data_IF_727495269688
#
_entry.id   IF_727495269688
#
_cell.length_a   1.000
_cell.length_b   1.000
_cell.length_c   1.000
_cell.angle_alpha   90.00
_cell.angle_beta   90.00
_cell.angle_gamma   90.00
#
_symmetry.space_group_name_H-M   'P 1'
#
loop_
_entity.id
_entity.type
_entity.pdbx_description
1 polymer ?
#
# COMPACT_ATOMS: atom_id res chain seq x y z
N UNK A 1 -3.43 -14.81 4.67
CA UNK A 1 -3.02 -15.43 3.35
C UNK A 1 -1.97 -16.43 3.23
N UNK A 2 -1.36 -16.57 4.46
CA UNK A 2 0.14 -17.41 4.71
C UNK A 2 0.86 -17.54 3.71
N UNK A 3 1.17 -16.46 2.66
CA UNK A 3 1.97 -15.97 1.54
C UNK A 3 3.31 -15.57 1.63
N UNK A 4 4.84 -15.88 1.09
CA UNK A 4 5.54 -15.09 1.42
C UNK A 4 5.66 -13.75 0.40
N UNK A 5 6.08 -12.82 1.32
CA UNK A 5 6.07 -11.41 0.17
C UNK A 5 6.27 -11.81 -1.27
N UNK A 6 7.02 -12.56 -1.52
CA UNK A 6 7.97 -12.43 -2.86
C UNK A 6 7.02 -13.35 -3.72
N UNK A 7 5.62 -13.79 -3.44
CA UNK A 7 4.70 -14.74 -4.21
C UNK A 7 3.56 -14.20 -3.95
N UNK A 8 3.19 -13.14 -3.68
CA UNK A 8 2.49 -11.80 -3.30
C UNK A 8 2.08 -10.98 -4.46
N UNK A 9 0.92 -10.94 -5.58
CA UNK A 9 0.74 -10.63 -6.77
C UNK A 9 -0.34 -9.10 -6.55
N UNK A 10 0.39 -7.83 -6.70
CA UNK A 10 -0.12 -6.81 -6.28
C UNK A 10 -0.29 -6.03 -7.22
N UNK A 11 -1.83 -5.45 -7.51
CA UNK A 11 -2.35 -4.85 -8.65
C UNK A 11 -2.47 -3.12 -7.83
N UNK A 12 -1.58 -2.25 -8.55
CA UNK A 12 -2.75 -0.58 -8.32
C UNK A 12 -3.45 -0.02 -9.39
N UNK A 13 -4.37 0.86 -8.90
CA UNK A 13 -4.99 1.35 -9.54
C UNK A 13 -4.38 2.65 -9.35
N UNK A 14 -3.94 3.33 -10.35
CA UNK A 14 -3.22 4.81 -10.16
C UNK A 14 -1.64 4.85 -10.82
N UNK A 15 -1.21 5.75 -11.87
CA UNK A 15 0.19 6.03 -11.69
C UNK A 15 0.46 7.52 -11.16
N UNK A 16 0.21 7.82 -10.16
CA UNK A 16 0.72 9.28 -9.64
C UNK A 16 1.29 9.34 -8.52
N UNK A 17 1.94 10.63 -8.10
CA UNK A 17 2.95 10.35 -6.87
C UNK A 17 2.57 9.21 -5.74
N UNK A 18 1.64 9.33 -5.25
CA UNK A 18 0.98 8.51 -4.67
C UNK A 18 1.23 7.12 -4.67
N UNK A 19 1.16 6.20 -5.92
CA UNK A 19 1.14 4.90 -6.25
C UNK A 19 2.43 4.80 -6.72
N UNK A 20 3.20 5.42 -7.09
CA UNK A 20 4.90 5.58 -7.29
C UNK A 20 5.49 5.36 -5.99
N UNK A 21 5.57 5.94 -5.11
CA UNK A 21 5.59 6.12 -3.80
C UNK A 21 5.92 4.59 -2.79
N UNK A 22 4.43 4.16 -2.93
CA UNK A 22 3.71 2.97 -2.27
C UNK A 22 4.71 2.09 -3.35
N UNK A 23 4.13 1.78 -4.20
CA UNK A 23 5.12 0.83 -5.66
C UNK A 23 6.43 0.55 -4.84
N UNK A 24 7.43 1.88 -5.00
CA UNK A 24 8.72 1.83 -4.64
C UNK A 24 9.20 1.14 -2.86
N UNK A 25 8.01 2.01 -2.03
CA UNK A 25 8.38 0.87 -0.85
C UNK A 25 7.74 0.00 -0.75
N UNK A 26 6.98 -0.52 -0.65
CA UNK A 26 6.76 -2.68 -1.59
C UNK A 26 8.01 -3.13 -2.23
N UNK A 27 8.81 -2.52 -3.20
CA UNK A 27 9.86 -3.25 -3.35
C UNK A 27 10.65 -3.48 -2.57
N UNK A 28 11.21 -2.06 -2.02
CA UNK A 28 11.70 -2.02 -0.91
C UNK A 28 11.64 -3.35 0.41
N UNK A 29 10.68 -3.68 0.92
CA UNK A 29 9.89 -4.30 1.76
C UNK A 29 10.39 -5.72 1.06
N UNK A 30 10.66 -5.91 -0.44
CA UNK A 30 10.93 -7.40 -0.59
C UNK A 30 9.64 -7.99 -1.40
N UNK A 31 8.17 -7.10 -1.52
CA UNK A 31 7.58 -7.30 -2.62
C UNK A 31 8.15 -7.62 -4.06
N UNK A 32 7.85 -8.36 -4.95
CA UNK A 32 8.25 -8.57 -6.34
C UNK A 32 7.12 -8.55 -7.63
N UNK A 33 6.10 -9.06 -7.50
CA UNK A 33 5.39 -8.76 -8.56
C UNK A 33 3.82 -8.11 -8.15
N UNK A 34 4.46 -6.65 -8.87
CA UNK A 34 3.63 -5.58 -8.50
C UNK A 34 3.32 -5.42 -10.31
N UNK A 35 2.09 -4.89 -10.44
CA UNK A 35 1.14 -4.29 -11.51
C UNK A 35 1.04 -3.39 -11.27
N UNK A 36 1.24 -2.13 -12.11
CA UNK A 36 0.33 -1.09 -11.95
C UNK A 36 -0.55 -0.33 -13.30
N UNK A 37 -1.91 -0.02 -12.39
CA UNK A 37 -2.66 0.55 -13.56
C UNK A 37 -2.41 1.70 -13.52
N UNK A 38 -2.79 2.72 -14.94
CA UNK A 38 -3.28 3.99 -15.55
C UNK A 38 -4.60 4.16 -16.06
N UNK A 39 -5.22 5.14 -16.29
CA UNK A 39 -6.77 5.16 -17.13
C UNK A 39 -6.72 4.15 -18.56
N UNK A 40 -5.00 3.92 -19.06
CA UNK A 40 -5.03 3.35 -19.99
C UNK A 40 -4.56 1.66 -19.86
N UNK A 41 -4.90 1.37 -18.81
CA UNK A 41 -4.09 -0.19 -18.36
C UNK A 41 -3.07 -0.16 -17.76
N UNK A 42 -2.39 -1.58 -18.19
CA UNK A 42 -1.62 -1.97 -17.03
C UNK A 42 -0.11 -0.94 -17.68
N UNK A 43 0.93 -1.27 -16.75
CA UNK A 43 1.99 -0.23 -17.16
C UNK A 43 2.97 -1.51 -17.08
N UNK A 44 3.63 -1.43 -18.55
CA UNK A 44 5.05 -2.39 -18.84
C UNK A 44 6.20 -1.50 -19.78
N UNK A 45 6.86 -2.79 -19.63
CA UNK A 45 8.62 -1.63 -20.67
C UNK A 45 8.05 -2.05 -22.24
N UNK A 46 7.82 -1.14 -22.67
CA UNK A 46 7.78 -0.82 -23.96
C UNK A 46 5.90 -0.36 -24.51
N UNK A 47 5.74 0.09 -23.46
CA UNK A 47 4.27 0.27 -23.70
C UNK A 47 4.68 1.86 -24.30
N UNK A 48 3.73 2.45 -25.32
CA UNK A 48 3.86 3.81 -25.88
C UNK A 48 3.37 5.00 -25.10
N UNK A 49 3.47 5.89 -24.33
CA UNK A 49 2.79 7.16 -24.45
C UNK A 49 2.87 7.27 -22.97
N UNK A 50 4.26 6.37 -22.19
CA UNK A 50 4.67 6.77 -20.98
C UNK A 50 5.59 7.98 -20.97
N UNK A 51 5.51 8.54 -19.74
CA UNK A 51 6.16 9.76 -19.40
C UNK A 51 7.06 8.66 -18.11
N UNK A 52 8.20 10.18 -18.37
CA UNK A 52 9.79 9.61 -17.42
C UNK A 52 9.61 8.80 -16.58
N UNK A 53 8.84 9.02 -15.49
CA UNK A 53 8.63 8.01 -14.41
C UNK A 53 7.59 6.89 -15.16
N UNK A 54 6.81 6.94 -14.95
CA UNK A 54 5.80 5.51 -15.80
C UNK A 54 7.11 4.55 -16.44
N UNK A 55 7.72 5.11 -16.95
CA UNK A 55 8.72 4.31 -17.72
C UNK A 55 9.96 3.74 -16.60
N UNK A 56 10.45 4.56 -15.66
CA UNK A 56 11.14 4.05 -14.89
C UNK A 56 10.29 2.89 -14.01
N UNK A 57 9.19 2.96 -13.75
CA UNK A 57 8.54 1.96 -13.03
C UNK A 57 8.46 0.89 -13.85
N UNK A 58 8.09 0.79 -14.89
CA UNK A 58 7.71 -0.03 -16.39
C UNK A 58 9.62 -0.96 -16.36
N UNK A 59 10.62 -0.45 -15.67
CA UNK A 59 11.59 -1.24 -15.92
C UNK A 59 11.82 -2.27 -14.36
N UNK A 60 11.00 -2.05 -13.11
CA UNK A 60 10.69 -2.57 -11.88
C UNK A 60 9.85 -2.69 -11.36
N UNK A 61 8.45 -3.05 -12.34
CA UNK A 61 7.53 -3.53 -12.14
C UNK A 61 7.02 -4.53 -13.18
N UNK A 62 5.98 -5.21 -13.46
CA UNK A 62 5.10 -6.18 -14.38
C UNK A 62 6.36 -6.29 -15.24
N UNK A 63 7.69 -7.59 -14.48
CA UNK A 63 8.38 -7.70 -15.01
C UNK A 63 7.77 -9.09 -16.33
N UNK A 64 6.88 -9.10 -16.72
CA UNK A 64 6.39 -10.75 -17.54
C UNK A 64 5.72 -9.12 -18.39
N UNK A 65 5.70 -8.50 -18.37
CA UNK A 65 5.40 -7.24 -19.29
C UNK A 65 3.99 -7.80 -19.67
N UNK A 66 2.78 -8.06 -19.21
CA UNK A 66 1.28 -8.27 -19.59
C UNK A 66 0.91 -6.90 -19.45
N UNK A 67 -0.06 -7.09 -20.79
CA UNK A 67 -0.71 -5.53 -21.85
C UNK A 67 -2.20 -6.38 -21.36
N UNK A 68 -2.91 -5.47 -21.17
CA UNK A 68 -4.36 -5.13 -20.42
C UNK A 68 -4.82 -3.94 -19.81
N UNK A 69 -6.10 -4.25 -19.71
CA UNK A 69 -7.02 -3.61 -18.72
C UNK A 69 -6.90 -3.68 -16.96
N UNK A 70 -7.06 -2.73 -15.81
CA UNK A 70 -7.13 -3.47 -14.80
C UNK A 70 -7.85 -4.45 -14.49
N UNK A 71 -9.14 -4.74 -14.99
CA UNK A 71 -9.69 -6.13 -14.72
C UNK A 71 -8.91 -6.78 -15.30
N UNK A 72 -8.40 -7.11 -16.35
CA UNK A 72 -7.21 -8.15 -17.04
C UNK A 72 -6.22 -8.24 -15.98
N UNK A 73 -5.76 -7.16 -15.16
CA UNK A 73 -4.67 -7.82 -14.22
C UNK A 73 -5.27 -7.90 -12.86
N UNK A 74 -6.27 -8.08 -12.46
CA UNK A 74 -7.07 -8.32 -11.01
C UNK A 74 -7.43 -9.94 -11.80
N UNK A 75 -7.31 -10.63 -12.36
CA UNK A 75 -7.11 -12.00 -12.12
C UNK A 75 -6.14 -12.75 -12.15
N UNK A 76 -6.37 -12.96 -10.56
CA UNK A 76 -5.38 -14.16 -10.09
C UNK A 76 -4.46 -13.12 -8.66
N UNK A 77 -4.92 -11.63 -8.10
CA UNK A 77 -4.35 -10.87 -7.53
C UNK A 77 -4.41 -11.35 -6.59
N UNK A 78 -3.18 -10.76 -5.60
CA UNK A 78 -3.79 -11.32 -4.26
C UNK A 78 -4.12 -10.09 -3.52
N UNK A 79 -3.78 -8.77 -3.93
CA UNK A 79 -3.89 -7.78 -3.19
C UNK A 79 -4.19 -6.59 -4.39
N UNK A 80 -5.21 -5.86 -4.21
CA UNK A 80 -5.45 -4.34 -5.14
C UNK A 80 -4.98 -3.54 -4.07
N UNK A 81 -4.57 -2.19 -4.48
CA UNK A 81 -4.19 -1.03 -4.03
C UNK A 81 -4.55 0.06 -4.99
N UNK A 82 -5.80 0.55 -4.23
CA UNK A 82 -6.52 1.82 -5.19
C UNK A 82 -6.17 3.06 -4.64
N UNK A 83 -5.47 3.52 -5.51
CA UNK A 83 -5.31 5.46 -5.16
C UNK A 83 -5.42 6.59 -6.57
N UNK A 84 -6.78 6.10 -6.86
CA UNK A 84 -6.60 6.50 -8.86
C UNK A 84 -7.98 7.40 -8.48
N UNK A 85 -9.14 6.84 -8.58
CA UNK A 85 -10.33 7.34 -9.13
C UNK A 85 -11.78 6.70 -8.72
N UNK A 86 -12.82 7.07 -7.64
CA UNK A 86 -13.66 6.40 -7.54
C UNK A 86 -14.67 5.19 -8.56
N UNK A 87 -15.27 4.54 -7.63
CA UNK A 87 -15.69 2.87 -8.18
C UNK A 87 -15.52 2.36 -9.61
N UNK A 88 -13.78 2.61 -9.63
CA UNK A 88 -12.81 1.87 -10.91
C UNK A 88 -12.98 0.59 -10.73
N UNK A 89 -13.29 -0.36 -9.50
CA UNK A 89 -13.11 -1.54 -8.99
C UNK A 89 -14.99 -2.09 -9.17
N UNK A 90 -15.44 -3.31 -9.63
CA UNK A 90 -16.57 -3.98 -9.79
C UNK A 90 -16.34 -4.95 -8.65
N UNK A 91 -17.26 -5.43 -7.99
CA UNK A 91 -17.52 -6.93 -7.55
C UNK A 91 -17.20 -8.36 -8.88
N UNK A 92 -17.49 -7.69 -9.51
CA UNK A 92 -16.84 -8.96 -10.95
C UNK A 92 -15.50 -9.28 -10.50
N UNK A 93 -15.16 -7.62 -10.89
CA UNK A 93 -13.23 -7.76 -10.86
C UNK A 93 -12.65 -8.29 -9.98
N UNK A 94 -13.42 -8.12 -8.33
CA UNK A 94 -12.94 -8.87 -7.30
C UNK A 94 -13.33 -10.43 -7.26
N UNK A 95 -14.10 -10.80 -8.07
CA UNK A 95 -14.44 -12.68 -7.83
C UNK A 95 -13.45 -13.27 -8.90
N UNK A 96 -12.39 -12.18 -9.59
CA UNK A 96 -11.30 -13.31 -10.38
C UNK A 96 -9.96 -12.74 -9.79
N UNK A 97 -10.13 -12.41 -8.59
CA UNK A 97 -8.81 -12.37 -7.89
C UNK A 97 -8.35 -13.54 -6.84
N UNK A 98 -7.32 -13.77 -6.40
CA UNK A 98 -7.17 -15.36 -5.32
C UNK A 98 -8.18 -15.30 -4.32
N UNK A 99 -8.26 -16.24 -3.63
CA UNK A 99 -8.89 -16.51 -2.80
C UNK A 99 -8.28 -15.62 -1.24
N UNK A 100 -8.52 -15.07 -0.57
CA UNK A 100 -8.61 -14.41 1.05
C UNK A 100 -7.84 -13.14 0.06
N UNK A 101 -8.61 -12.37 -0.86
CA UNK A 101 -7.81 -11.34 -1.52
C UNK A 101 -7.88 -10.07 -0.31
N UNK A 102 -7.29 -8.57 -0.30
CA UNK A 102 -6.90 -7.77 0.39
C UNK A 102 -6.95 -6.75 -0.73
N UNK A 103 -7.69 -6.04 -0.20
CA UNK A 103 -8.18 -4.69 -0.88
C UNK A 103 -8.18 -3.04 -0.46
N UNK A 104 -6.98 -2.67 -0.53
CA UNK A 104 -6.82 -1.22 -0.32
C UNK A 104 -7.61 0.00 -1.21
N UNK A 105 -8.82 0.29 -1.17
CA UNK A 105 -9.42 1.52 -1.41
C UNK A 105 -9.54 2.92 -1.59
N UNK A 106 -8.15 3.54 -1.33
CA UNK A 106 -8.23 4.33 -0.72
C UNK A 106 -8.51 6.03 -1.76
N UNK A 107 -9.34 6.11 -2.63
CA UNK A 107 -9.60 7.08 -3.69
C UNK A 107 -10.81 7.69 -2.11
N UNK A 108 -10.54 9.42 -2.07
CA UNK A 108 -11.41 10.33 -1.36
C UNK A 108 -12.29 10.68 -2.32
N UNK A 109 -13.52 10.98 -1.49
CA UNK A 109 -14.35 10.81 -0.18
C UNK A 109 -15.29 9.76 -1.06
N UNK A 110 -14.72 9.27 -2.68
CA UNK A 110 -15.47 7.95 -2.47
C UNK A 110 -14.55 6.66 -2.86
N UNK A 111 -14.20 5.24 -2.57
CA UNK A 111 -13.26 4.55 -2.68
C UNK A 111 -13.55 4.06 -4.00
N UNK A 112 -12.92 2.82 -4.47
CA UNK A 112 -12.71 2.98 -5.51
C UNK A 112 -13.49 1.53 -5.47
N UNK A 113 -13.81 0.87 -4.38
CA UNK A 113 -15.03 -0.29 -4.63
C UNK A 113 -15.37 0.20 -3.51
N UNK A 114 -16.91 0.49 -2.70
CA UNK A 114 -17.08 0.48 -1.32
C UNK A 114 -17.31 -1.34 -0.66
N UNK A 115 -16.93 -1.62 0.77
CA UNK A 115 -16.51 -2.95 1.30
C UNK A 115 -17.49 -4.08 0.81
N UNK A 116 -19.09 -3.80 0.74
CA UNK A 116 -19.75 -4.34 1.18
C UNK A 116 -19.67 -4.49 -0.66
N UNK A 117 -19.35 -4.46 -1.36
CA UNK A 117 -19.14 -4.64 -2.52
C UNK A 117 -17.80 -5.79 -2.88
N UNK A 118 -16.79 -5.15 -2.37
CA UNK A 118 -15.83 -5.78 -2.11
C UNK A 118 -15.58 -7.32 -1.61
N UNK A 119 -16.57 -7.24 -0.68
CA UNK A 119 -17.06 -8.55 0.59
C UNK A 119 -17.80 -9.44 -0.33
N UNK A 120 -18.84 -9.01 -1.26
CA UNK A 120 -19.60 -9.49 -1.91
C UNK A 120 -19.05 -10.12 -2.74
N UNK A 121 -17.86 -9.63 -3.73
CA UNK A 121 -17.03 -10.27 -4.41
C UNK A 121 -15.99 -10.88 -4.19
N UNK A 122 -15.65 -11.34 -2.92
CA UNK A 122 -14.90 -12.56 -2.15
C UNK A 122 -13.76 -12.10 -1.36
N UNK A 123 -13.65 -10.57 -1.26
CA UNK A 123 -12.82 -10.13 -0.04
C UNK A 123 -12.35 -10.51 1.00
N UNK A 124 -11.34 -10.70 1.45
CA UNK A 124 -11.19 -11.07 2.61
C UNK A 124 -10.90 -10.12 3.86
N UNK A 125 -9.94 -8.90 3.12
CA UNK A 125 -9.58 -8.04 3.85
C UNK A 125 -9.60 -6.62 3.03
N UNK A 126 -10.75 -6.12 3.76
CA UNK A 126 -10.62 -4.34 2.94
C UNK A 126 -10.16 -3.56 3.96
N UNK A 127 -9.65 -2.72 3.28
CA UNK A 127 -9.60 -1.25 3.77
C UNK A 127 -10.12 -0.12 3.13
N UNK A 128 -10.08 1.12 3.88
CA UNK A 128 -10.51 2.25 3.13
C UNK A 128 -10.11 3.43 3.61
N UNK A 129 -10.62 4.56 2.89
CA UNK A 129 -10.12 6.08 4.09
C UNK A 129 -11.13 6.46 4.90
N UNK A 130 -12.00 6.16 4.66
CA UNK A 130 -13.29 5.93 5.17
C UNK A 130 -13.11 5.88 6.81
N UNK A 131 -13.89 6.94 8.26
CA UNK A 131 -14.05 6.83 9.30
C UNK A 131 -15.10 5.51 10.02
N UNK A 132 -15.99 5.57 8.52
CA UNK A 132 -17.39 4.36 8.93
C UNK A 132 -17.38 2.99 8.61
N UNK A 133 -15.87 2.59 8.17
CA UNK A 133 -15.59 1.26 8.24
C UNK A 133 -14.32 0.75 9.30
N UNK A 134 -14.33 -0.27 8.95
CA UNK A 134 -13.46 -1.10 9.73
C UNK A 134 -12.22 -0.72 8.78
N UNK A 135 -10.58 -0.54 9.26
CA UNK A 135 -9.36 -1.03 8.54
C UNK A 135 -9.57 0.60 7.87
N UNK A 136 -9.79 1.78 8.97
CA UNK A 136 -9.69 2.85 8.54
C UNK A 136 -8.31 2.86 7.73
N UNK A 137 -7.73 3.72 6.78
CA UNK A 137 -6.23 3.73 6.38
C UNK A 137 -6.61 5.23 6.73
N UNK A 138 -5.21 6.16 7.49
CA UNK A 138 -5.55 7.67 7.95
C UNK A 138 -4.19 7.95 7.75
N UNK A 139 -3.76 9.19 7.52
CA UNK A 139 -2.48 9.17 7.44
C UNK A 139 -1.99 9.87 9.32
N UNK A 140 -2.77 10.36 9.40
CA UNK A 140 -2.18 10.84 11.29
C UNK A 140 -1.60 9.12 12.06
N UNK A 141 -2.18 8.26 11.68
CA UNK A 141 -1.23 6.90 11.82
C UNK A 141 0.28 7.08 11.84
N UNK A 142 0.95 7.68 10.75
CA UNK A 142 1.87 8.04 9.89
C UNK A 142 2.70 9.61 10.77
N UNK A 143 1.76 10.29 10.20
CA UNK A 143 2.47 11.33 10.28
C UNK A 143 3.30 11.63 11.88
N UNK A 144 2.35 12.09 12.85
CA UNK A 144 3.08 12.67 14.08
C UNK A 144 4.34 11.80 14.73
N UNK A 145 3.82 10.99 14.67
CA UNK A 145 5.04 9.75 14.85
C UNK A 145 6.39 9.70 14.04
N UNK A 146 6.35 9.62 12.65
CA UNK A 146 7.53 9.94 11.66
C UNK A 146 8.42 11.24 12.23
N UNK A 147 7.71 12.44 12.52
CA UNK A 147 8.31 13.45 12.13
C UNK A 147 8.73 14.00 14.04
N UNK A 148 7.81 13.20 14.90
CA UNK A 148 8.82 12.49 16.03
C UNK A 148 9.69 12.20 16.22
N UNK A 149 10.16 11.26 15.22
CA UNK A 149 10.86 10.18 15.39
C UNK A 149 12.14 11.13 14.63
N UNK A 150 12.03 11.48 13.57
CA UNK A 150 13.05 12.44 13.19
C UNK A 150 13.73 13.51 13.49
N UNK A 151 12.61 14.41 14.13
CA UNK A 151 13.05 15.44 15.22
C UNK A 151 14.21 14.70 16.30
N UNK A 152 13.25 14.00 17.08
CA UNK A 152 14.14 13.52 18.51
C UNK A 152 15.80 13.56 18.07
N UNK A 153 16.27 12.91 16.89
CA UNK A 153 17.18 12.47 16.42
C UNK A 153 17.60 13.17 15.26
N UNK A 154 17.54 14.36 15.06
CA UNK A 154 17.68 15.27 14.27
C UNK A 154 18.17 14.77 12.64
N UNK A 155 17.59 13.78 12.24
CA UNK A 155 18.01 13.11 11.04
C UNK A 155 17.85 13.75 10.08
N UNK A 156 18.97 13.67 8.94
CA UNK A 156 18.92 14.65 8.07
C UNK A 156 18.26 14.28 6.82
N UNK A 157 17.36 13.46 6.83
CA UNK A 157 16.71 12.84 6.03
C UNK A 157 15.57 12.37 6.41
N UNK A 158 14.53 11.63 5.27
CA UNK A 158 13.45 10.38 6.07
C UNK A 158 13.37 9.60 4.85
N UNK A 159 14.24 8.75 4.93
CA UNK A 159 14.73 7.70 3.63
C UNK A 159 13.71 6.21 4.27
N UNK A 160 14.24 5.39 3.06
CA UNK A 160 13.16 3.84 2.89
C UNK A 160 13.10 3.57 4.06
N UNK A 161 14.45 3.05 4.77
CA UNK A 161 15.01 2.22 5.83
C UNK A 161 13.51 2.74 7.01
N UNK A 162 13.46 4.16 7.08
CA UNK A 162 12.92 4.66 8.60
C UNK A 162 11.03 4.41 7.74
N UNK A 163 10.34 5.00 6.92
CA UNK A 163 9.22 4.34 6.17
C UNK A 163 8.77 3.09 6.71
N UNK A 164 9.96 2.07 5.97
CA UNK A 164 9.40 0.36 6.25
C UNK A 164 9.57 0.56 7.92
N UNK A 165 10.55 0.98 8.61
CA UNK A 165 10.42 0.50 10.01
C UNK A 165 8.98 1.53 10.56
N UNK A 166 8.36 2.58 10.20
CA UNK A 166 7.34 3.03 10.60
C UNK A 166 6.07 2.13 9.93
N UNK A 167 6.03 1.45 8.88
CA UNK A 167 5.10 0.40 8.77
C UNK A 167 5.82 -1.08 9.69
N UNK A 168 6.61 -1.40 9.96
CA UNK A 168 6.86 -2.14 10.65
C UNK A 168 6.00 -2.20 12.02
N UNK A 169 6.15 -1.00 12.88
CA UNK A 169 5.73 -0.49 14.08
C UNK A 169 4.15 -0.47 14.10
N UNK A 170 3.71 0.12 13.04
CA UNK A 170 2.40 -0.01 13.25
C UNK A 170 1.49 -1.71 13.43
N UNK A 171 1.91 -2.41 11.78
CA UNK A 171 1.35 -3.51 11.84
C UNK A 171 1.86 -4.37 13.15
N UNK A 172 3.25 -3.90 14.20
CA UNK A 172 2.94 -4.79 15.47
C UNK A 172 2.44 -4.63 16.44
N UNK A 173 1.51 -3.26 16.10
CA UNK A 173 0.72 -2.48 17.36
C UNK A 173 -0.56 -3.69 17.82
N UNK A 174 -0.80 -4.13 16.33
CA UNK A 174 -1.88 -4.90 16.37
C UNK A 174 -1.98 -6.39 16.94
N UNK A 175 -0.46 -6.66 16.87
CA UNK A 175 -0.22 -8.07 17.42
C UNK A 175 -1.45 -9.50 17.33
N UNK A 176 -1.34 -9.57 18.30
CA UNK A 176 -2.59 -10.85 18.71
C UNK A 176 -4.28 -10.25 18.30
N UNK A 177 -4.30 -9.65 18.56
CA UNK A 177 -5.56 -8.88 18.02
C UNK A 177 -6.16 -9.33 16.62
N UNK A 178 -4.83 -9.44 15.56
CA UNK A 178 -4.93 -9.44 14.12
C UNK A 178 -6.08 -10.31 13.74
N UNK A 179 -7.10 -9.63 12.73
CA UNK A 179 -8.33 -10.10 11.88
C UNK A 179 -8.69 -9.23 10.91
N UNK A 180 -9.65 -10.03 10.01
CA UNK A 180 -10.37 -9.53 8.73
C UNK A 180 -10.70 -7.78 9.15
N UNK A 181 -10.87 -7.58 10.03
CA UNK A 181 -11.45 -5.97 10.49
C UNK A 181 -10.46 -5.32 11.32
N UNK A 182 -9.69 -5.88 11.77
CA UNK A 182 -8.49 -5.34 13.03
C UNK A 182 -7.36 -5.63 12.05
N UNK A 183 -6.37 -4.76 11.14
CA UNK A 183 -5.20 -4.94 10.39
C UNK A 183 -4.25 -3.95 10.71
N UNK A 184 -4.36 -3.16 11.27
CA UNK A 184 -4.38 -1.83 11.68
C UNK A 184 -5.14 -0.75 12.39
N UNK A 185 -4.16 -0.19 13.83
CA UNK A 185 -4.34 0.30 14.89
C UNK A 185 -5.62 1.52 14.69
N UNK A 186 -6.21 1.76 15.23
CA UNK A 186 -7.68 2.88 15.81
C UNK A 186 -6.63 4.33 15.37
N UNK A 187 -7.21 4.97 14.82
CA UNK A 187 -6.55 6.47 14.12
C UNK A 187 -6.15 7.32 15.40
N UNK A 188 -6.63 7.67 16.97
CA UNK A 188 -6.06 7.76 17.61
C UNK A 188 -6.01 6.97 18.83
N UNK A 189 -5.14 6.18 18.85
CA UNK A 189 -4.67 5.01 19.47
C UNK A 189 -3.14 5.45 19.83
N UNK A 190 -3.36 5.73 21.35
CA UNK A 190 -2.55 6.25 21.73
C UNK A 190 -1.07 5.99 21.85
N UNK A 191 -0.70 4.24 21.45
CA UNK A 191 0.21 3.56 21.44
C UNK A 191 1.12 4.11 19.94
N UNK A 192 0.72 4.25 19.00
CA UNK A 192 0.91 4.75 17.55
C UNK A 192 1.76 5.72 17.50
N UNK A 193 1.54 7.09 18.18
CA UNK A 193 2.69 8.22 18.08
C UNK A 193 3.83 7.50 18.32
N UNK A 194 3.78 7.20 19.91
CA UNK A 194 5.26 6.41 20.60
C UNK A 194 6.25 5.34 19.82
N UNK A 195 5.52 4.73 19.59
CA UNK A 195 6.13 3.20 18.95
C UNK A 195 6.19 3.58 17.42
N UNK A 196 5.55 4.54 16.35
CA UNK A 196 6.60 5.16 15.27
C UNK A 196 7.68 5.90 15.67
N UNK A 197 7.48 6.87 16.22
CA UNK A 197 8.68 7.60 16.52
C UNK A 197 9.91 6.90 17.11
N UNK A 198 9.64 6.00 17.70
CA UNK A 198 10.68 4.94 18.83
C UNK A 198 11.31 4.44 17.62
N UNK A 199 10.78 3.38 15.93
CA UNK A 199 11.28 3.14 15.26
C UNK A 199 11.77 3.66 14.40
N UNK A 200 11.63 4.99 13.42
CA UNK A 200 11.88 5.34 12.66
C UNK A 200 13.25 6.33 13.53
N UNK A 201 13.61 6.64 14.50
CA UNK A 201 14.39 7.57 15.62
C UNK A 201 15.15 6.04 15.23
N UNK A 202 15.16 4.85 15.58
CA UNK A 202 15.91 3.83 15.14
C UNK A 202 16.63 3.69 14.27
N UNK A 203 16.21 3.25 13.06
CA UNK A 203 16.63 2.85 12.21
C UNK A 203 17.18 4.21 11.29
N UNK A 204 16.55 5.81 12.22
CA UNK A 204 17.48 6.83 11.39
C UNK A 204 19.38 6.56 11.78
N UNK A 205 19.36 5.95 12.88
CA UNK A 205 20.84 5.40 13.36
C UNK A 205 20.99 4.70 12.72
N UNK A 206 20.58 3.29 12.66
CA UNK A 206 20.96 2.47 11.76
C UNK A 206 21.42 2.52 10.15
N UNK A 207 20.80 3.76 9.88
CA UNK A 207 20.90 4.08 8.45
C UNK A 207 22.09 5.30 8.08
N UNK A 208 22.45 6.33 9.58
CA UNK A 208 23.19 6.66 9.56
C UNK A 208 22.83 8.30 9.21
N UNK A 209 21.28 8.61 9.12
CA UNK A 209 21.07 10.20 9.13
C UNK A 209 20.50 10.68 10.30
N UNK A 210 21.05 10.08 11.64
CA UNK A 210 21.05 10.61 12.93
C UNK A 210 22.04 11.19 12.80
N UNK A 211 21.55 12.99 13.64
CA UNK A 211 22.71 13.67 13.76
C UNK A 211 23.03 14.15 15.48
N UNK A 212 22.06 13.15 16.24
CA UNK A 212 22.00 12.97 17.94
C UNK A 212 21.29 11.46 18.32
#
# INVERSE_FOLDING_TARGET
MGKKKEDVKIVTSGAGAAAIAITKLLLSAGFKDITMCDRKGAIYQGREGLNWIKTEMAEVTNLSRKAGTLADMLVGADVFIGVSAPNTVTTEMVKTMNKDAIIFACANPTPEIFPDAAKAGGARVISTGRSDYPNQINNVLAFPGIFRGVFDVRASDINEAMKVAAAEALAGLVGDELSEDYIIPAAFDPRVGPAVAKAVAEAARRSGVARL
#
